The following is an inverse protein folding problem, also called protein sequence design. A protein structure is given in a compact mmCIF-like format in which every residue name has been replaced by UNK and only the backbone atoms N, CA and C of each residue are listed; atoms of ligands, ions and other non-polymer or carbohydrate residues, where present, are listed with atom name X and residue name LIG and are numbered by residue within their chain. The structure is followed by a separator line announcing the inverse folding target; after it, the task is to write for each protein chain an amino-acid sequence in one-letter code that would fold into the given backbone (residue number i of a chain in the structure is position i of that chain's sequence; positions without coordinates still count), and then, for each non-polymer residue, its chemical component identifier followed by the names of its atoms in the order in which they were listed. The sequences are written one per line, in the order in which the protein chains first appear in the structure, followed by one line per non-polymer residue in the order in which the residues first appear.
data_IF_567426142154
#
_entry.id   IF_567426142154
#
_cell.length_a   1.000
_cell.length_b   1.000
_cell.length_c   1.000
_cell.angle_alpha   90.00
_cell.angle_beta   90.00
_cell.angle_gamma   90.00
#
_symmetry.space_group_name_H-M   'P 1'
#
loop_
_entity.id
_entity.type
_entity.pdbx_description
1 polymer ?
#
# COMPACT_ATOMS: atom_id res chain seq x y z
N UNK A 1 -6.43 -17.07 -7.36
CA UNK A 1 -5.27 -17.44 -7.35
C UNK A 1 -4.24 -17.04 -8.75
N UNK A 2 -3.76 -15.55 -8.62
CA UNK A 2 -3.55 -15.09 -9.49
C UNK A 2 -2.19 -14.88 -10.02
N UNK A 3 -1.19 -15.29 -8.92
CA UNK A 3 -0.13 -15.26 -9.23
C UNK A 3 0.91 -16.46 -8.53
N UNK A 4 0.43 -17.42 -8.66
CA UNK A 4 1.13 -18.65 -8.21
C UNK A 4 2.72 -18.39 -8.38
N UNK A 5 2.83 -18.16 -9.71
CA UNK A 5 4.02 -17.91 -10.08
C UNK A 5 4.78 -17.34 -9.38
N UNK A 6 4.34 -15.75 -9.14
CA UNK A 6 5.35 -14.98 -8.05
C UNK A 6 5.60 -15.78 -7.19
N UNK A 7 4.89 -16.36 -6.79
CA UNK A 7 4.81 -16.95 -5.22
C UNK A 7 5.77 -17.71 -4.80
N UNK A 8 5.98 -18.66 -6.26
CA UNK A 8 6.70 -19.68 -6.01
C UNK A 8 8.30 -19.08 -6.38
N UNK A 9 8.08 -17.99 -7.23
CA UNK A 9 9.83 -17.31 -7.44
C UNK A 9 10.04 -16.65 -6.43
N UNK A 10 9.19 -15.83 -5.52
CA UNK A 10 9.92 -15.52 -4.38
C UNK A 10 9.91 -16.61 -2.80
N UNK A 11 8.93 -17.53 -3.16
CA UNK A 11 9.37 -18.35 -2.51
C UNK A 11 11.10 -19.22 -2.39
N UNK A 12 11.65 -19.42 -3.99
CA UNK A 12 12.97 -19.57 -4.22
C UNK A 12 14.00 -18.46 -4.10
N UNK A 13 13.73 -17.69 -3.77
CA UNK A 13 14.54 -16.17 -3.32
C UNK A 13 14.83 -15.74 -4.94
N UNK A 14 13.89 -15.72 -5.99
CA UNK A 14 14.01 -15.20 -7.40
C UNK A 14 13.12 -14.46 -7.34
N UNK A 15 12.87 -13.62 -8.84
CA UNK A 15 12.17 -12.42 -8.48
C UNK A 15 11.31 -12.38 -10.03
N UNK A 16 10.55 -11.80 -10.22
CA UNK A 16 10.07 -11.66 -11.41
C UNK A 16 10.51 -11.59 -13.00
N UNK A 17 11.87 -11.08 -12.89
CA UNK A 17 12.82 -11.07 -14.00
C UNK A 17 13.90 -12.57 -14.10
N UNK A 18 13.24 -13.47 -13.45
CA UNK A 18 13.95 -15.23 -13.60
C UNK A 18 12.58 -16.07 -13.93
N UNK A 19 11.77 -15.37 -14.58
CA UNK A 19 10.80 -16.40 -15.55
C UNK A 19 10.49 -15.69 -16.85
N UNK A 20 10.30 -16.40 -17.93
CA UNK A 20 10.10 -16.04 -19.14
C UNK A 20 8.69 -15.65 -19.30
N UNK A 21 7.94 -14.66 -19.08
CA UNK A 21 6.81 -14.35 -19.38
C UNK A 21 6.50 -13.66 -20.94
N UNK A 22 5.30 -14.60 -21.21
CA UNK A 22 4.68 -13.73 -22.19
C UNK A 22 3.92 -12.33 -22.09
N UNK A 23 3.28 -12.30 -20.96
CA UNK A 23 2.70 -11.00 -20.54
C UNK A 23 3.25 -11.12 -19.16
N UNK A 24 4.47 -9.51 -18.73
CA UNK A 24 4.56 -9.64 -17.36
C UNK A 24 3.63 -8.84 -16.41
N UNK A 25 3.43 -9.50 -14.96
CA UNK A 25 2.92 -9.33 -14.44
C UNK A 25 3.09 -7.85 -13.89
N UNK A 26 1.99 -7.22 -13.31
CA UNK A 26 2.23 -6.07 -12.56
C UNK A 26 2.43 -6.26 -11.38
N UNK A 27 3.65 -5.25 -10.80
CA UNK A 27 4.12 -5.46 -9.65
C UNK A 27 4.64 -4.39 -8.96
N UNK A 28 4.05 -4.37 -7.48
CA UNK A 28 3.81 -2.91 -6.99
C UNK A 28 4.87 -3.06 -5.88
N UNK A 29 5.30 -2.12 -6.03
CA UNK A 29 6.52 -1.96 -4.76
C UNK A 29 6.17 -0.80 -4.15
N UNK A 30 6.84 -0.98 -2.69
CA UNK A 30 6.77 0.34 -1.62
C UNK A 30 7.51 1.89 -2.74
N UNK A 31 6.65 2.89 -2.97
CA UNK A 31 7.46 3.84 -3.70
C UNK A 31 6.49 5.02 -3.18
N UNK A 32 7.26 6.24 -4.00
CA UNK A 32 6.35 7.69 -3.61
C UNK A 32 5.23 7.72 -4.06
N UNK A 33 5.32 6.96 -5.69
CA UNK A 33 4.11 7.31 -5.75
C UNK A 33 2.78 6.09 -5.37
N UNK A 34 3.06 5.12 -4.69
CA UNK A 34 1.91 4.11 -3.96
C UNK A 34 1.14 5.29 -2.46
N UNK A 35 2.20 6.35 -2.14
CA UNK A 35 2.49 7.15 -1.19
C UNK A 35 1.00 8.47 -1.62
N UNK A 36 1.50 8.50 -2.85
CA UNK A 36 0.51 9.67 -3.69
C UNK A 36 -0.69 9.03 -4.24
N UNK A 37 -1.00 7.63 -4.73
CA UNK A 37 -2.34 6.66 -4.56
C UNK A 37 -3.16 6.63 -3.33
N UNK A 38 -2.07 6.82 -2.15
CA UNK A 38 -2.85 6.68 -0.62
C UNK A 38 -3.32 7.83 -1.00
N UNK A 39 -2.44 9.46 -0.88
CA UNK A 39 -3.12 10.98 -0.96
C UNK A 39 -4.31 11.02 -1.70
N UNK A 40 -4.45 10.38 -2.97
CA UNK A 40 -5.35 11.02 -3.75
C UNK A 40 -6.34 9.99 -3.55
N UNK A 41 -6.67 8.85 -3.38
CA UNK A 41 -7.39 7.55 -2.61
C UNK A 41 -8.41 8.46 -1.00
N UNK A 42 -7.48 9.08 -0.50
CA UNK A 42 -8.05 9.56 0.77
C UNK A 42 -8.62 11.23 1.09
N UNK A 43 -7.89 11.86 0.06
CA UNK A 43 -7.89 13.21 -0.35
C UNK A 43 -9.77 13.39 -0.24
N UNK A 44 -10.90 12.52 -0.98
CA UNK A 44 -12.38 13.08 -1.33
C UNK A 44 -12.85 12.62 -0.19
N UNK A 45 -12.34 11.83 0.81
CA UNK A 45 -12.61 10.61 1.83
C UNK A 45 -12.92 11.90 3.47
N UNK A 46 -14.30 11.57 4.05
CA UNK A 46 -14.27 12.55 5.41
C UNK A 46 -13.71 12.32 6.78
N UNK A 47 -14.51 11.13 6.36
CA UNK A 47 -13.81 10.00 7.13
C UNK A 47 -12.44 9.44 7.90
N UNK A 48 -11.95 9.09 8.60
CA UNK A 48 -10.38 8.18 7.88
C UNK A 48 -10.58 6.57 7.62
N UNK A 49 -9.64 5.91 6.92
CA UNK A 49 -10.08 4.69 6.70
C UNK A 49 -9.01 4.13 7.20
N UNK A 50 -8.92 2.57 7.55
CA UNK A 50 -8.19 1.44 8.13
C UNK A 50 -6.95 1.36 7.04
N UNK A 51 -5.81 0.89 8.01
CA UNK A 51 -4.74 0.77 6.49
C UNK A 51 -5.32 -0.60 5.90
N UNK A 52 -5.71 -1.59 6.47
CA UNK A 52 -5.97 -2.38 5.40
C UNK A 52 -7.11 -2.28 4.03
N UNK A 53 -7.69 -1.19 4.53
CA UNK A 53 -8.98 -0.39 3.89
C UNK A 53 -7.92 0.09 2.10
N UNK A 54 -6.87 0.73 2.74
CA UNK A 54 -6.34 1.09 1.92
C UNK A 54 -5.28 0.17 0.96
N UNK A 55 -4.94 -0.58 1.92
CA UNK A 55 -3.68 -1.88 1.25
C UNK A 55 -4.80 -2.35 -0.08
N UNK A 56 -6.33 -2.91 0.41
CA UNK A 56 -7.16 -3.63 -0.62
C UNK A 56 -7.39 -2.83 -1.53
N UNK A 57 -7.17 -1.31 -1.53
CA UNK A 57 -6.91 -1.20 -3.09
C UNK A 57 -6.30 -1.18 -4.00
N UNK A 58 -4.84 -1.32 -3.80
CA UNK A 58 -3.77 -2.32 -4.58
C UNK A 58 -3.73 -3.55 -4.64
N UNK A 59 -4.80 -4.28 -4.34
CA UNK A 59 -4.69 -5.64 -4.83
C UNK A 59 -5.23 -5.70 -6.03
N UNK A 60 -6.37 -5.47 -6.12
CA UNK A 60 -6.63 -5.40 -7.73
C UNK A 60 -5.64 -5.21 -9.04
N UNK A 61 -4.74 -4.24 -8.84
CA UNK A 61 -3.94 -3.19 -9.09
C UNK A 61 -2.73 -3.94 -10.09
N UNK A 62 -2.38 -5.23 -9.01
CA UNK A 62 -0.97 -5.98 -8.89
C UNK A 62 -0.38 -6.75 -7.93
N UNK A 63 0.25 -7.54 -8.01
CA UNK A 63 1.61 -7.76 -6.79
C UNK A 63 2.00 -7.36 -6.14
N UNK A 64 1.43 -7.11 -4.73
CA UNK A 64 1.98 -6.30 -3.38
C UNK A 64 3.25 -6.58 -3.08
N UNK A 65 4.57 -6.14 -2.95
CA UNK A 65 5.67 -6.70 -2.24
C UNK A 65 6.15 -5.77 -1.29
N UNK A 66 4.97 -5.50 -1.11
CA UNK A 66 4.81 -4.46 0.76
C UNK A 66 3.39 -5.15 1.12
N UNK A 67 3.53 -5.21 2.60
CA UNK A 67 2.68 -4.86 3.50
C UNK A 67 1.94 -4.34 3.91
N UNK A 68 1.01 -4.24 4.79
CA UNK A 68 -0.07 -3.41 5.68
C UNK A 68 1.18 -2.30 6.44
N UNK A 69 2.06 -3.57 7.07
CA UNK A 69 3.07 -2.87 7.73
C UNK A 69 4.01 -1.63 7.48
N UNK A 70 4.09 -2.41 6.01
CA UNK A 70 5.41 -1.45 4.84
C UNK A 70 4.63 -0.02 4.90
N UNK A 71 3.26 -0.16 4.52
CA UNK A 71 2.33 1.21 3.85
C UNK A 71 2.20 1.93 5.23
N UNK A 72 1.71 1.09 6.48
CA UNK A 72 1.88 1.94 7.56
C UNK A 72 2.90 2.86 7.85
N UNK A 73 4.11 2.76 7.74
CA UNK A 73 5.89 2.84 8.10
C UNK A 73 5.97 4.16 6.72
N UNK A 74 5.23 3.81 5.63
CA UNK A 74 5.72 4.76 4.39
C UNK A 74 4.58 5.98 4.98
N UNK A 75 3.50 5.73 5.06
CA UNK A 75 2.52 6.71 5.48
C UNK A 75 2.49 7.60 6.59
N UNK A 76 3.70 6.84 7.54
CA UNK A 76 4.24 7.60 9.01
C UNK A 76 4.93 8.47 8.63
N UNK A 77 5.99 8.25 7.62
CA UNK A 77 6.82 9.18 7.36
C UNK A 77 6.69 10.89 6.75
N UNK A 78 5.33 10.86 6.13
CA UNK A 78 4.71 11.52 5.27
C UNK A 78 3.63 12.24 6.05
N UNK A 79 4.47 13.22 5.75
CA UNK A 79 3.61 14.91 6.62
C UNK A 79 2.09 15.20 5.87
N UNK A 80 1.86 14.74 5.07
CA UNK A 80 0.78 14.84 4.65
C UNK A 80 -0.40 13.93 5.15
N UNK A 81 -0.97 12.41 6.17
CA UNK A 81 -1.24 12.29 6.18
C UNK A 81 -1.18 12.57 7.93
N UNK A 82 -2.32 12.20 8.75
CA UNK A 82 -2.82 12.10 10.03
C UNK A 82 -3.00 10.60 10.59
N UNK A 83 -2.34 10.07 11.31
CA UNK A 83 -2.72 8.03 11.76
C UNK A 83 -2.61 8.44 12.88
N UNK A 84 -4.10 8.06 13.39
CA UNK A 84 -4.53 7.79 14.23
C UNK A 84 -4.35 6.09 15.01
N UNK A 85 -3.95 6.13 16.29
CA UNK A 85 -3.58 4.78 17.21
C UNK A 85 -2.13 4.07 16.20
N UNK A 86 -0.90 4.74 15.71
CA UNK A 86 0.15 4.27 15.01
C UNK A 86 0.83 3.14 15.47
N UNK A 87 0.80 2.95 16.92
CA UNK A 87 1.49 1.97 17.37
C UNK A 87 0.87 0.40 18.26
N UNK A 88 -0.40 0.73 17.93
CA UNK A 88 -1.26 -0.52 17.84
C UNK A 88 -1.20 -1.39 16.64
N UNK A 89 -2.04 -2.46 17.00
CA UNK A 89 -1.81 -3.70 15.86
C UNK A 89 -2.57 -2.48 14.42
N UNK A 90 -1.85 -3.12 13.14
CA UNK A 90 -1.95 -1.88 11.93
C UNK A 90 -4.05 -2.00 11.72
N UNK A 91 -4.10 -3.26 12.61
CA UNK A 91 -5.49 -3.19 12.07
C UNK A 91 -6.50 -2.35 12.55
N UNK A 92 -5.87 -1.76 13.74
CA UNK A 92 -6.52 -0.40 14.38
C UNK A 92 -6.23 1.05 13.87
N UNK A 93 -4.84 1.31 13.16
CA UNK A 93 -4.67 2.28 12.57
C UNK A 93 -5.49 2.96 11.84
N UNK A 94 -5.77 3.94 12.18
CA UNK A 94 -6.50 4.89 10.77
C UNK A 94 -5.88 6.11 10.44
N UNK A 95 -6.10 5.95 9.02
CA UNK A 95 -5.52 7.09 7.92
C UNK A 95 -6.73 8.39 7.36
N UNK A 96 -5.88 9.42 7.66
CA UNK A 96 -6.79 10.64 7.25
C UNK A 96 -5.52 11.57 6.68
N UNK A 97 -5.82 12.65 5.18
CA UNK A 97 -4.98 13.06 5.00
C UNK A 97 -5.12 14.64 5.63
N UNK A 98 -3.87 15.41 6.06
CA UNK A 98 -3.70 16.24 6.89
C UNK A 98 -4.67 17.46 5.79
N UNK A 99 -5.33 18.17 6.51
CA UNK A 99 -6.06 19.20 6.22
C UNK A 99 -5.99 20.76 6.79
N UNK A 100 -5.84 21.81 5.61
CA UNK A 100 -4.80 23.10 5.88
C UNK A 100 -6.43 23.63 7.03
N UNK A 101 -6.39 24.02 8.06
CA UNK A 101 -7.54 24.85 8.98
C UNK A 101 -7.89 25.77 7.64
N UNK A 102 -9.01 25.73 7.32
CA UNK A 102 -9.57 27.03 6.81
C UNK A 102 -9.86 28.12 8.10
N UNK A 103 -8.63 29.17 7.82
CA UNK A 103 -8.76 30.40 8.76
C UNK A 103 -10.27 31.05 8.57
#
# INVERSE_FOLDING_TARGET
YQYVILDALYALGKNENDFDWIEKPVILRMSDDIVDACYEFLKPKRKPRSISEIYLEFVPKGYLLFTEEDLLNALLRDKRFIIEYPYEDSLYAKVRVARKRRK
#
